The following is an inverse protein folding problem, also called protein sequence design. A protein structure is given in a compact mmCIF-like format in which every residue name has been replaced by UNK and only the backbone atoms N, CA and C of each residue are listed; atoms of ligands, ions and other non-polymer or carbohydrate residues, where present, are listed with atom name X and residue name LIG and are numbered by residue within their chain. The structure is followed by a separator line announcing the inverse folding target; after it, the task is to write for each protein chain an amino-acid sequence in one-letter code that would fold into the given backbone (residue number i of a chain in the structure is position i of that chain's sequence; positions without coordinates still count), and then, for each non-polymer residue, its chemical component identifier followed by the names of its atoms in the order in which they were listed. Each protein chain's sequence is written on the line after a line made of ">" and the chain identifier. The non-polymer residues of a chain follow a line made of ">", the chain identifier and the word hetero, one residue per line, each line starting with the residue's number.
data_IF_392792361616
#
_entry.id   IF_392792361616
#
_cell.length_a   1.000
_cell.length_b   1.000
_cell.length_c   1.000
_cell.angle_alpha   90.00
_cell.angle_beta   90.00
_cell.angle_gamma   90.00
#
_symmetry.space_group_name_H-M   'P 1'
#
loop_
_entity.id
_entity.type
_entity.pdbx_description
1 polymer ?
#
# COMPACT_ATOMS: atom_id res chain seq x y z
N UNK A 1 -13.34 -3.46 25.33
CA UNK A 1 -13.65 -3.41 23.81
C UNK A 1 -12.37 -4.58 23.86
N UNK A 2 -12.53 -5.90 23.66
CA UNK A 2 -12.08 -7.24 23.33
C UNK A 2 -10.85 -7.45 22.16
N UNK A 3 -10.10 -8.69 22.06
CA UNK A 3 -9.35 -8.61 21.68
C UNK A 3 -10.00 -9.41 19.86
N UNK A 4 -11.54 -9.35 19.68
CA UNK A 4 -12.40 -9.55 18.78
C UNK A 4 -11.88 -9.05 17.27
N UNK A 5 -11.61 -7.72 17.53
CA UNK A 5 -12.15 -7.04 16.72
C UNK A 5 -11.36 -6.67 15.66
N UNK A 6 -10.17 -7.04 15.92
CA UNK A 6 -8.65 -6.54 15.32
C UNK A 6 -8.95 -6.61 13.54
N UNK A 7 -8.24 -5.75 12.79
CA UNK A 7 -8.73 -5.83 11.33
C UNK A 7 -7.93 -7.00 11.00
N UNK A 8 -6.33 -7.53 11.00
CA UNK A 8 -5.55 -8.81 11.30
C UNK A 8 -5.84 -9.67 11.48
N UNK A 9 -7.13 -9.90 11.95
CA UNK A 9 -7.69 -11.42 12.29
C UNK A 9 -7.69 -12.20 11.31
N UNK A 10 -7.66 -13.27 11.03
CA UNK A 10 -8.18 -14.21 10.36
C UNK A 10 -9.56 -14.22 9.53
N UNK A 11 -10.34 -14.39 9.12
CA UNK A 11 -11.34 -14.21 8.25
C UNK A 11 -11.99 -15.73 8.71
N UNK A 12 -13.57 -15.35 9.53
CA UNK A 12 -14.38 -16.48 10.23
C UNK A 12 -14.99 -17.66 8.76
N UNK A 13 -14.38 -19.24 8.28
CA UNK A 13 -15.38 -20.14 7.19
C UNK A 13 -16.43 -19.41 7.52
N UNK A 14 -17.31 -19.12 8.56
CA UNK A 14 -18.86 -19.08 7.88
C UNK A 14 -18.90 -17.96 7.42
N UNK A 15 -18.13 -16.44 7.45
CA UNK A 15 -18.30 -15.09 7.06
C UNK A 15 -17.92 -15.46 5.75
N UNK A 16 -16.89 -16.41 5.51
CA UNK A 16 -16.84 -16.80 3.71
C UNK A 16 -17.29 -16.94 3.36
N UNK A 17 -18.30 -18.37 3.86
CA UNK A 17 -19.82 -19.44 3.41
C UNK A 17 -20.91 -18.32 3.37
N UNK A 18 -21.16 -17.40 3.72
CA UNK A 18 -22.25 -16.64 3.68
C UNK A 18 -22.30 -15.30 2.85
N UNK A 19 -20.65 -15.04 2.36
CA UNK A 19 -20.22 -14.01 1.07
C UNK A 19 -20.29 -15.13 0.09
N UNK A 20 -19.82 -16.08 -0.61
CA UNK A 20 -20.03 -17.01 -1.49
C UNK A 20 -21.32 -17.30 -1.81
N UNK A 21 -22.43 -17.37 -0.70
CA UNK A 21 -23.77 -17.80 -0.99
C UNK A 21 -23.99 -16.79 -1.54
N UNK A 22 -23.93 -15.45 -1.01
CA UNK A 22 -24.56 -13.99 -1.72
C UNK A 22 -23.88 -13.71 -3.12
N UNK A 23 -23.28 -14.23 -3.97
CA UNK A 23 -23.00 -14.18 -5.08
C UNK A 23 -24.03 -14.41 -5.71
N UNK A 24 -24.17 -13.51 -7.27
CA UNK A 24 -25.27 -13.81 -8.35
C UNK A 24 -24.41 -14.90 -9.67
N UNK A 25 -23.08 -15.31 -8.93
CA UNK A 25 -22.50 -16.15 -9.68
C UNK A 25 -21.80 -17.28 -9.49
N UNK A 26 -21.69 -18.05 -10.04
CA UNK A 26 -20.89 -19.64 -9.68
C UNK A 26 -19.78 -19.70 -9.56
N UNK A 27 -19.23 -19.61 -8.51
CA UNK A 27 -17.48 -19.68 -8.23
C UNK A 27 -17.18 -21.35 -7.75
N UNK A 28 -15.65 -21.55 -8.44
CA UNK A 28 -15.15 -22.76 -7.95
C UNK A 28 -14.75 -23.21 -6.55
N UNK A 29 -14.19 -24.56 -6.02
CA UNK A 29 -13.82 -24.66 -4.90
C UNK A 29 -12.89 -23.94 -4.39
N UNK A 30 -11.78 -23.39 -4.98
CA UNK A 30 -10.88 -22.79 -4.88
C UNK A 30 -11.17 -21.04 -4.15
N UNK A 31 -12.19 -20.17 -4.66
CA UNK A 31 -12.48 -19.31 -4.55
C UNK A 31 -12.81 -19.20 -2.83
N UNK A 32 -13.30 -20.00 -2.59
CA UNK A 32 -13.45 -19.63 -0.79
C UNK A 32 -12.18 -19.85 0.19
N UNK A 33 -10.84 -20.58 -0.40
CA UNK A 33 -10.04 -20.81 0.16
C UNK A 33 -9.11 -19.26 -0.30
N UNK A 34 -9.12 -18.84 -1.52
CA UNK A 34 -8.39 -17.69 -1.95
C UNK A 34 -9.07 -17.04 -0.83
N UNK A 35 -10.13 -16.73 -0.41
CA UNK A 35 -10.87 -15.31 0.54
C UNK A 35 -10.12 -15.54 2.17
N UNK A 36 -10.06 -16.78 2.31
CA UNK A 36 -9.73 -17.14 4.06
C UNK A 36 -8.45 -17.06 4.02
N UNK A 37 -7.49 -16.98 2.86
CA UNK A 37 -6.06 -16.66 3.32
C UNK A 37 -5.63 -15.18 3.30
N UNK A 38 -6.44 -14.13 3.26
CA UNK A 38 -6.60 -12.74 3.44
C UNK A 38 -6.99 -12.40 5.09
N UNK A 39 -6.80 -11.62 5.55
CA UNK A 39 -7.35 -10.66 7.37
C UNK A 39 -8.96 -10.25 6.35
N UNK A 40 -9.32 -10.64 8.12
CA UNK A 40 -10.56 -10.16 8.26
C UNK A 40 -10.91 -8.48 7.27
N UNK A 41 -10.18 -7.70 7.47
CA UNK A 41 -10.43 -6.33 6.78
C UNK A 41 -10.42 -6.42 4.88
N UNK A 42 -9.80 -7.62 4.54
CA UNK A 42 -10.27 -7.48 2.94
C UNK A 42 -11.43 -7.69 2.96
N UNK A 43 -12.74 -8.45 3.30
CA UNK A 43 -13.71 -8.52 3.06
C UNK A 43 -14.49 -7.92 3.67
N UNK A 44 -14.14 -6.93 4.45
CA UNK A 44 -15.16 -5.17 5.25
C UNK A 44 -15.25 -4.26 4.42
N UNK A 45 -13.62 -4.05 3.54
CA UNK A 45 -13.18 -3.21 2.61
C UNK A 45 -13.24 -3.39 1.06
N UNK A 46 -13.80 -4.56 1.00
CA UNK A 46 -13.49 -5.07 -0.84
C UNK A 46 -14.93 -5.16 -1.37
N UNK A 47 -15.69 -4.60 -1.92
CA UNK A 47 -16.82 -5.02 -2.52
C UNK A 47 -16.63 -6.27 -3.27
N UNK A 48 -17.84 -6.88 -3.51
CA UNK A 48 -18.22 -8.13 -3.78
C UNK A 48 -17.58 -8.61 -5.11
N UNK A 49 -17.99 -7.89 -6.38
CA UNK A 49 -17.77 -7.60 -7.34
C UNK A 49 -15.76 -7.81 -7.82
N UNK A 50 -15.32 -6.81 -6.91
CA UNK A 50 -13.36 -6.18 -7.03
C UNK A 50 -13.06 -7.80 -6.16
N UNK A 51 -13.47 -8.34 -5.58
CA UNK A 51 -13.23 -10.07 -4.34
C UNK A 51 -12.98 -10.79 -5.84
N UNK A 52 -14.08 -10.98 -6.44
CA UNK A 52 -14.10 -11.98 -7.85
C UNK A 52 -13.32 -11.32 -8.72
N UNK A 53 -12.93 -10.09 -9.15
CA UNK A 53 -11.98 -9.82 -9.96
C UNK A 53 -10.59 -10.24 -9.30
N UNK A 54 -10.00 -10.15 -8.12
CA UNK A 54 -8.84 -10.28 -7.73
C UNK A 54 -8.73 -11.59 -7.59
N UNK A 55 -10.16 -12.57 -7.68
CA UNK A 55 -9.55 -14.07 -7.82
C UNK A 55 -9.28 -14.33 -9.54
N UNK A 56 -10.42 -14.22 -10.20
CA UNK A 56 -9.73 -14.36 -11.86
C UNK A 56 -8.35 -13.56 -12.19
N UNK A 57 -7.99 -12.28 -11.48
CA UNK A 57 -6.50 -12.26 -11.57
C UNK A 57 -5.53 -12.90 -10.89
N UNK A 58 -5.82 -13.47 -10.12
CA UNK A 58 -4.97 -14.57 -9.30
C UNK A 58 -4.79 -15.43 -10.02
N UNK A 59 -5.78 -16.34 -10.38
CA UNK A 59 -5.83 -17.38 -11.42
C UNK A 59 -5.63 -17.20 -12.23
N UNK A 60 -5.45 -15.95 -13.32
CA UNK A 60 -4.02 -15.52 -13.97
C UNK A 60 -2.70 -15.32 -14.09
N UNK A 61 -2.14 -15.56 -13.17
CA UNK A 61 -0.92 -14.94 -12.63
C UNK A 61 0.06 -16.36 -13.19
N UNK A 62 -0.28 -17.70 -13.49
CA UNK A 62 0.55 -18.78 -13.52
C UNK A 62 1.93 -18.70 -13.18
N UNK A 63 3.27 -18.97 -14.35
CA UNK A 63 4.29 -18.71 -13.98
C UNK A 63 4.96 -17.28 -13.89
N UNK A 64 4.17 -15.97 -14.28
CA UNK A 64 4.58 -14.91 -13.89
C UNK A 64 5.10 -14.09 -13.12
N UNK A 65 6.15 -13.48 -12.69
CA UNK A 65 6.35 -13.03 -11.46
C UNK A 65 5.43 -12.11 -11.01
N UNK A 66 4.62 -11.29 -11.51
CA UNK A 66 3.08 -10.22 -11.03
C UNK A 66 2.18 -10.33 -12.35
N UNK A 67 1.16 -10.10 -12.08
CA UNK A 67 0.11 -9.72 -13.11
C UNK A 67 -0.64 -8.17 -12.10
N UNK A 68 -0.99 -7.45 -13.42
CA UNK A 68 -1.87 -6.11 -12.56
C UNK A 68 -2.84 -6.17 -13.84
N UNK A 69 -4.26 -5.11 -12.90
CA UNK A 69 -5.36 -5.12 -13.56
C UNK A 69 -5.62 -3.60 -13.14
N UNK A 70 -5.70 -2.36 -14.51
CA UNK A 70 -6.21 -1.09 -14.30
C UNK A 70 -7.64 -0.72 -14.90
N UNK A 71 -7.94 -0.44 -14.13
CA UNK A 71 -9.49 0.01 -14.65
C UNK A 71 -9.54 1.49 -14.13
N UNK A 72 -11.06 2.06 -14.42
CA UNK A 72 -11.30 3.07 -13.91
C UNK A 72 -12.36 3.17 -12.96
N UNK A 73 -12.73 3.70 -12.03
CA UNK A 73 -13.72 3.48 -10.69
C UNK A 73 -14.24 5.07 -10.65
N UNK A 74 -15.29 5.71 -10.75
CA UNK A 74 -15.83 6.61 -10.42
C UNK A 74 -14.68 7.51 -11.45
N UNK A 75 -14.51 8.76 -10.13
CA UNK A 75 -13.41 9.80 -10.78
C UNK A 75 -11.96 9.24 -10.91
N UNK A 76 -11.39 8.37 -10.37
CA UNK A 76 -10.08 7.44 -9.76
C UNK A 76 -10.14 6.38 -10.79
N UNK A 77 -8.77 6.16 -11.10
CA UNK A 77 -8.44 5.21 -11.66
C UNK A 77 -7.46 3.86 -10.36
N UNK A 78 -7.80 2.44 -11.03
CA UNK A 78 -7.58 1.69 -9.56
C UNK A 78 -6.49 0.61 -10.51
N UNK A 79 -5.63 0.67 -9.57
CA UNK A 79 -4.80 -0.55 -10.01
C UNK A 79 -4.75 -1.39 -8.99
N UNK A 80 -4.90 -2.70 -9.26
CA UNK A 80 -4.29 -3.82 -8.89
C UNK A 80 -2.95 -4.47 -8.80
N UNK A 81 -2.39 -4.98 -8.10
CA UNK A 81 -1.32 -6.08 -8.46
C UNK A 81 -1.35 -6.89 -7.43
N UNK A 82 -1.15 -8.19 -8.19
CA UNK A 82 -1.17 -9.70 -7.75
C UNK A 82 0.57 -9.73 -8.09
N UNK A 83 1.52 -10.63 -7.13
CA UNK A 83 2.62 -11.47 -7.18
C UNK A 83 2.34 -12.58 -5.99
N UNK A 84 3.74 -13.08 -5.89
CA UNK A 84 4.41 -14.22 -4.81
C UNK A 84 5.43 -13.29 -4.18
N UNK A 85 6.30 -12.51 -4.56
CA UNK A 85 6.90 -11.97 -3.75
C UNK A 85 6.46 -10.61 -3.20
N UNK A 86 6.66 -10.22 -2.04
CA UNK A 86 6.62 -8.86 -1.31
C UNK A 86 7.34 -8.17 -0.91
N UNK A 87 8.54 -8.08 -1.49
CA UNK A 87 9.94 -7.40 -0.99
C UNK A 87 10.05 -6.08 -1.63
N UNK A 88 9.60 -5.04 -0.73
CA UNK A 88 9.66 -3.93 -1.45
C UNK A 88 8.45 -3.68 -2.36
N UNK A 89 7.53 -4.70 -2.55
CA UNK A 89 6.30 -4.40 -3.29
C UNK A 89 5.64 -3.45 -3.51
N UNK A 90 4.91 -2.84 -2.51
CA UNK A 90 4.32 -1.48 -2.24
C UNK A 90 4.85 -0.16 -2.92
N UNK A 91 6.17 -0.49 -2.28
CA UNK A 91 7.40 1.04 -2.24
C UNK A 91 7.24 0.89 -4.07
N UNK A 92 8.08 -0.25 -4.50
CA UNK A 92 8.04 -0.50 -5.91
C UNK A 92 6.84 -0.17 -6.72
N UNK A 93 5.57 -0.79 -6.29
CA UNK A 93 4.09 0.34 -6.85
C UNK A 93 4.06 1.33 -6.68
N UNK A 94 4.13 2.24 -5.76
CA UNK A 94 4.24 3.33 -5.36
C UNK A 94 5.51 4.36 -6.05
N UNK A 95 6.21 3.82 -6.72
CA UNK A 95 7.06 4.86 -6.88
C UNK A 95 6.50 4.37 -8.44
N UNK A 96 6.48 3.72 -8.93
CA UNK A 96 6.16 3.55 -10.46
C UNK A 96 5.11 4.21 -10.77
N UNK A 97 3.85 4.09 -10.28
CA UNK A 97 2.85 5.49 -10.09
C UNK A 97 3.31 7.00 -9.89
N UNK A 98 4.40 7.13 -9.22
CA UNK A 98 4.94 8.48 -8.80
C UNK A 98 5.70 8.96 -9.80
N UNK A 99 6.57 8.30 -10.61
CA UNK A 99 7.11 8.21 -11.70
C UNK A 99 5.94 8.74 -12.50
N UNK A 100 5.17 8.19 -12.88
CA UNK A 100 4.18 8.20 -13.97
C UNK A 100 3.79 9.48 -13.78
N UNK A 101 3.55 9.81 -12.75
CA UNK A 101 2.65 11.30 -12.19
C UNK A 101 1.63 10.90 -11.69
N UNK A 102 1.28 9.89 -11.23
CA UNK A 102 -0.24 9.71 -10.87
C UNK A 102 -0.31 9.77 -9.11
N UNK A 103 -1.53 10.51 -8.66
CA UNK A 103 -1.50 10.63 -7.90
C UNK A 103 -2.17 9.93 -6.78
N UNK A 104 -1.70 8.88 -5.39
CA UNK A 104 -1.89 7.98 -5.00
C UNK A 104 -2.97 8.82 -3.55
N UNK A 105 -4.39 8.30 -3.97
CA UNK A 105 -5.51 9.14 -3.21
C UNK A 105 -5.57 7.63 -1.97
N UNK A 106 -5.14 6.62 -2.80
CA UNK A 106 -5.25 5.53 -1.10
C UNK A 106 -4.58 3.99 -1.43
N UNK A 107 -4.13 3.23 -1.08
CA UNK A 107 -3.83 1.92 -0.99
C UNK A 107 -4.14 1.48 -0.44
N UNK A 108 -4.42 -0.32 -0.57
CA UNK A 108 -4.48 -1.99 0.84
C UNK A 108 -3.29 -2.57 0.03
N UNK A 109 -2.63 -2.82 1.15
CA UNK A 109 -1.86 -3.99 0.80
C UNK A 109 -2.18 -5.12 1.80
N UNK A 110 -2.45 -6.39 0.87
CA UNK A 110 -2.95 -7.83 1.38
C UNK A 110 -1.94 -8.84 1.27
N UNK A 111 -1.10 -9.46 2.22
CA UNK A 111 -0.86 -10.75 1.96
C UNK A 111 -1.50 -11.79 2.71
N UNK A 112 -1.81 -12.75 1.84
CA UNK A 112 -2.52 -14.25 2.09
C UNK A 112 -1.57 -15.08 2.65
N UNK A 113 -2.26 -16.16 3.13
CA UNK A 113 -1.28 -17.08 4.01
C UNK A 113 -0.87 -18.40 2.85
N UNK A 114 -1.36 -18.04 1.27
CA UNK A 114 -0.93 -19.21 0.49
C UNK A 114 0.53 -18.00 -0.57
N UNK A 115 1.22 -17.06 0.48
CA UNK A 115 2.03 -16.59 -0.80
C UNK A 115 1.78 -15.53 -1.42
N UNK A 116 0.28 -15.50 -1.90
CA UNK A 116 0.41 -14.26 -2.63
C UNK A 116 0.15 -13.21 -2.15
N UNK A 117 0.47 -11.44 -2.55
CA UNK A 117 0.46 -10.28 -2.43
C UNK A 117 -0.61 -10.13 -3.24
N UNK A 118 -1.75 -8.85 -2.74
CA UNK A 118 -2.77 -8.13 -2.94
C UNK A 118 -2.94 -7.21 -3.08
N UNK A 119 -2.37 -5.87 -3.61
CA UNK A 119 -2.08 -4.79 -3.61
C UNK A 119 -2.78 -3.94 -4.55
N UNK A 120 -4.01 -3.06 -3.84
CA UNK A 120 -5.00 -2.19 -5.04
C UNK A 120 -4.12 -0.58 -4.78
N UNK A 121 -4.54 0.25 -5.13
CA UNK A 121 -4.16 1.49 -5.22
C UNK A 121 -5.04 2.40 -6.04
N UNK A 122 -5.51 4.01 -5.05
CA UNK A 122 -6.39 3.75 -6.24
C UNK A 122 -6.12 5.44 -6.76
N UNK A 123 -5.84 6.18 -7.14
CA UNK A 123 -5.25 7.50 -7.89
C UNK A 123 -5.67 8.20 -8.87
N UNK A 124 -5.16 9.53 -8.89
CA UNK A 124 -5.52 10.58 -9.66
C UNK A 124 -4.85 10.55 -10.75
N UNK A 125 -5.05 10.95 -12.29
CA UNK A 125 -4.32 11.26 -13.10
C UNK A 125 -5.24 12.26 -13.72
N UNK A 126 -4.44 13.93 -13.21
CA UNK A 126 -4.92 15.02 -13.19
C UNK A 126 -4.58 15.38 -14.79
N UNK A 127 -3.72 14.87 -15.69
CA UNK A 127 -3.61 15.25 -16.65
C UNK A 127 -3.89 14.46 -17.94
N UNK A 128 -4.86 13.80 -17.16
CA UNK A 128 -5.68 12.43 -18.19
C UNK A 128 -5.12 11.46 -19.14
N UNK A 129 -3.64 11.16 -18.66
CA UNK A 129 -2.89 10.84 -19.75
C UNK A 129 -2.89 8.98 -19.84
N UNK A 130 -3.63 8.78 -18.60
CA UNK A 130 -4.29 6.85 -18.45
C UNK A 130 -6.08 6.83 -19.11
N UNK A 131 -6.12 8.48 -19.77
CA UNK A 131 -7.35 7.56 -21.17
C UNK A 131 -7.40 7.15 -22.24
N UNK A 132 -5.55 7.28 -22.69
CA UNK A 132 -5.10 6.41 -23.67
C UNK A 132 -4.90 5.16 -23.42
N UNK A 133 -5.56 4.04 -24.01
CA UNK A 133 -4.72 2.65 -23.90
C UNK A 133 -3.40 2.50 -24.08
N UNK A 134 -2.15 3.45 -24.74
CA UNK A 134 -1.31 2.87 -25.16
C UNK A 134 -0.44 3.12 -24.06
N UNK A 135 -1.04 4.22 -23.35
CA UNK A 135 -0.39 4.64 -22.01
C UNK A 135 -0.50 3.86 -20.79
N UNK A 136 -1.85 3.51 -20.48
CA UNK A 136 -1.78 2.42 -19.86
C UNK A 136 -0.76 0.83 -20.14
N UNK A 137 -0.83 0.55 -21.18
CA UNK A 137 -0.03 -0.61 -21.66
C UNK A 137 1.28 -0.36 -21.08
N UNK A 138 1.96 0.55 -21.62
CA UNK A 138 3.50 1.26 -21.28
C UNK A 138 3.41 1.30 -19.59
N UNK A 139 2.58 1.84 -19.46
CA UNK A 139 2.63 1.95 -17.48
C UNK A 139 2.74 0.40 -17.04
N UNK A 140 1.60 -0.46 -17.59
CA UNK A 140 1.84 -2.08 -16.94
C UNK A 140 3.47 -2.61 -17.14
N UNK A 141 3.78 -2.88 -18.66
CA UNK A 141 5.08 -2.93 -18.51
C UNK A 141 6.29 -2.32 -17.60
N UNK A 142 6.05 -0.88 -17.36
CA UNK A 142 7.16 -0.34 -16.31
C UNK A 142 6.49 -1.02 -15.33
N UNK A 143 5.70 -0.99 -14.83
CA UNK A 143 5.46 -1.27 -13.68
C UNK A 143 5.85 -2.71 -13.35
N UNK A 144 5.47 -3.59 -14.50
CA UNK A 144 6.25 -5.08 -13.90
C UNK A 144 7.70 -4.80 -14.20
N UNK A 145 8.12 -4.14 -14.98
CA UNK A 145 9.69 -3.85 -14.35
C UNK A 145 10.22 -3.77 -13.72
N UNK A 146 9.41 -2.31 -12.89
CA UNK A 146 10.04 -2.21 -11.66
C UNK A 146 9.49 -3.25 -10.40
N UNK A 147 8.39 -3.80 -10.29
CA UNK A 147 8.13 -5.10 -9.97
C UNK A 147 9.50 -5.86 -9.95
N UNK A 148 10.28 -6.43 -10.82
CA UNK A 148 10.98 -7.35 -10.89
C UNK A 148 12.26 -6.44 -10.63
N UNK A 149 12.52 -5.22 -10.30
CA UNK A 149 13.83 -4.40 -9.81
C UNK A 149 14.61 -4.06 -11.11
N UNK A 150 14.23 -4.49 -12.18
CA UNK A 150 14.63 -3.70 -13.81
C UNK A 150 15.17 -2.31 -13.98
N UNK A 151 14.04 -2.18 -13.16
CA UNK A 151 14.38 -0.16 -13.13
C UNK A 151 14.71 -0.30 -11.59
N UNK A 152 15.78 1.44 -11.80
CA UNK A 152 16.02 1.56 -10.07
C UNK A 152 15.10 3.19 -10.59
N UNK A 153 14.12 3.02 -9.82
CA UNK A 153 12.86 4.16 -9.42
C UNK A 153 13.90 5.30 -8.95
N UNK A 154 14.81 5.23 -7.75
CA UNK A 154 15.62 6.42 -7.08
C UNK A 154 15.53 7.69 -8.15
N UNK A 155 16.36 7.38 -8.88
CA UNK A 155 16.92 8.23 -9.83
C UNK A 155 15.64 9.51 -10.32
N UNK A 156 14.74 8.19 -11.18
CA UNK A 156 13.53 8.82 -11.71
C UNK A 156 12.64 9.82 -10.63
N UNK A 157 12.52 9.15 -9.76
CA UNK A 157 11.62 9.84 -8.95
C UNK A 157 12.78 10.84 -7.91
N UNK A 158 13.71 11.35 -7.95
CA UNK A 158 15.01 12.48 -7.43
C UNK A 158 14.67 13.37 -8.83
N UNK A 159 14.82 12.87 -9.77
CA UNK A 159 14.31 14.08 -10.80
C UNK A 159 13.21 14.90 -10.76
N UNK A 160 12.45 14.15 -10.74
CA UNK A 160 10.39 14.72 -10.31
C UNK A 160 10.74 15.74 -9.41
N UNK A 161 11.05 15.31 -8.24
CA UNK A 161 11.01 15.25 -6.68
C UNK A 161 11.64 16.92 -6.80
N UNK A 162 13.08 17.10 -7.24
CA UNK A 162 13.70 18.10 -7.15
C UNK A 162 13.15 19.40 -8.02
N UNK A 163 11.98 18.98 -8.90
CA UNK A 163 11.52 20.17 -9.62
C UNK A 163 10.38 20.69 -9.09
N UNK A 164 9.96 20.58 -7.42
CA UNK A 164 9.14 20.39 -6.73
C UNK A 164 9.63 21.57 -6.18
N UNK A 165 9.01 22.66 -5.41
CA UNK A 165 9.66 23.05 -3.94
C UNK A 165 9.63 22.26 -2.50
N UNK A 166 10.09 22.55 -1.72
CA UNK A 166 10.67 21.69 -0.63
C UNK A 166 9.33 21.83 0.15
N UNK A 167 9.20 20.78 1.00
CA UNK A 167 8.05 20.13 1.80
C UNK A 167 7.92 21.77 2.43
N UNK A 168 6.76 22.21 3.35
CA UNK A 168 6.30 22.52 4.22
C UNK A 168 6.37 21.10 5.20
N UNK A 169 6.44 21.58 6.84
CA UNK A 169 6.37 20.88 8.03
C UNK A 169 5.88 19.26 7.95
N UNK A 170 6.74 18.22 7.45
CA UNK A 170 5.81 16.65 7.34
C UNK A 170 5.93 16.35 9.09
N UNK A 171 4.96 15.86 9.93
CA UNK A 171 4.58 15.38 11.02
C UNK A 171 5.14 13.41 10.95
N UNK A 172 5.94 13.24 12.00
CA UNK A 172 6.13 12.04 11.65
C UNK A 172 6.56 11.43 13.05
N UNK A 173 5.44 10.11 13.20
CA UNK A 173 5.21 9.63 14.25
C UNK A 173 5.95 8.10 13.91
N UNK A 174 6.53 7.70 15.35
CA UNK A 174 7.00 5.94 15.03
C UNK A 174 6.85 5.41 16.32
N UNK A 175 5.85 4.63 16.68
CA UNK A 175 6.07 3.67 17.41
C UNK A 175 6.16 1.66 17.19
N UNK A 176 7.31 1.26 17.68
CA UNK A 176 7.36 -0.22 17.61
C UNK A 176 6.01 -0.74 18.31
N UNK A 177 5.07 -1.87 17.41
CA UNK A 177 4.32 -2.70 18.00
C UNK A 177 4.96 -3.80 18.20
N UNK A 178 5.52 -4.64 18.82
CA UNK A 178 5.93 -5.83 19.01
C UNK A 178 4.87 -7.35 19.20
N UNK A 179 3.40 -6.76 19.87
CA UNK A 179 2.85 -7.78 19.67
C UNK A 179 2.33 -7.91 17.94
N UNK A 180 2.63 -6.86 17.29
CA UNK A 180 1.99 -7.24 16.09
C UNK A 180 3.82 -7.63 14.67
N UNK A 181 4.81 -7.67 15.37
CA UNK A 181 6.01 -7.89 15.08
C UNK A 181 6.12 -6.69 14.18
N UNK A 182 5.90 -5.10 14.07
CA UNK A 182 6.33 -4.26 13.52
C UNK A 182 6.55 -3.04 13.98
N UNK A 183 6.30 -1.71 13.45
CA UNK A 183 6.65 -0.49 13.54
C UNK A 183 5.50 0.34 12.67
N UNK A 184 4.64 1.19 13.91
CA UNK A 184 3.66 1.84 13.03
C UNK A 184 4.61 3.29 13.24
N UNK A 185 4.27 3.42 11.44
CA UNK A 185 4.84 5.22 11.14
C UNK A 185 3.20 6.00 10.86
N UNK A 186 3.37 6.78 11.50
CA UNK A 186 2.06 7.63 10.95
C UNK A 186 2.78 9.08 10.27
N UNK A 187 2.49 9.88 9.41
CA UNK A 187 2.67 10.88 8.39
C UNK A 187 1.34 11.82 9.00
N UNK A 188 1.69 12.74 9.09
CA UNK A 188 0.46 14.01 9.03
C UNK A 188 1.28 15.09 8.36
N UNK A 189 1.05 15.59 7.17
CA UNK A 189 1.09 17.17 6.33
C UNK A 189 0.62 17.19 5.29
N UNK A 190 0.92 18.15 4.15
CA UNK A 190 0.58 18.46 3.16
C UNK A 190 1.31 17.41 2.01
N UNK A 191 -0.10 16.65 1.23
CA UNK A 191 -0.09 15.81 0.58
C UNK A 191 0.90 16.12 -1.01
N UNK A 192 1.66 15.52 -0.86
CA UNK A 192 2.87 15.42 -2.05
C UNK A 192 2.63 14.24 -2.79
N UNK A 193 2.88 13.78 -4.14
CA UNK A 193 3.45 12.59 -5.27
C UNK A 193 5.03 12.38 -4.37
N UNK A 194 4.62 10.74 -4.61
CA UNK A 194 6.04 10.19 -4.20
C UNK A 194 6.14 9.84 -2.35
N UNK A 195 5.83 10.44 -1.60
CA UNK A 195 5.50 10.18 -0.20
C UNK A 195 5.69 8.90 0.16
N UNK A 196 4.85 8.14 -0.62
CA UNK A 196 5.03 6.54 -0.36
C UNK A 196 6.09 6.06 -1.02
N UNK A 197 6.87 6.62 -1.71
CA UNK A 197 7.44 5.77 -2.35
C UNK A 197 9.38 5.73 -1.48
N UNK A 198 9.20 6.44 -0.38
CA UNK A 198 10.12 7.08 0.60
C UNK A 198 10.00 5.93 1.39
N UNK A 199 9.53 5.11 1.50
CA UNK A 199 9.65 3.60 2.53
C UNK A 199 10.20 2.68 1.82
N UNK A 200 10.63 2.70 0.45
CA UNK A 200 11.33 1.68 -0.59
C UNK A 200 13.10 0.79 0.42
N UNK A 201 12.98 0.82 1.61
CA UNK A 201 13.55 0.02 2.45
C UNK A 201 13.10 -0.65 3.73
N UNK A 202 11.78 -0.27 4.01
CA UNK A 202 10.64 -1.26 5.06
C UNK A 202 10.01 -2.25 4.09
N UNK A 203 9.78 -3.52 5.01
CA UNK A 203 8.38 -4.08 4.29
C UNK A 203 7.43 -3.35 4.70
N UNK A 204 5.77 -3.15 4.02
CA UNK A 204 4.79 -2.71 4.42
C UNK A 204 4.01 -4.06 4.87
N UNK A 205 3.59 -4.17 5.94
CA UNK A 205 2.91 -5.25 5.97
C UNK A 205 1.29 -4.76 5.87
N UNK A 206 0.82 -3.53 5.97
CA UNK A 206 -0.28 -2.68 6.00
C UNK A 206 -0.27 -1.28 5.73
N UNK A 207 -0.76 -0.32 4.93
CA UNK A 207 -0.94 0.59 4.54
C UNK A 207 -2.12 0.99 4.18
N UNK A 208 -2.81 1.97 5.39
CA UNK A 208 -3.58 3.13 5.02
C UNK A 208 -3.61 4.40 5.26
N UNK A 209 -3.91 4.76 3.28
CA UNK A 209 -3.79 5.92 3.01
C UNK A 209 -5.50 6.80 2.84
N UNK A 210 -5.29 7.66 3.40
CA UNK A 210 -6.77 8.75 3.05
C UNK A 210 -5.81 9.77 3.26
N UNK A 211 -6.19 9.96 1.92
CA UNK A 211 -5.67 11.54 0.91
C UNK A 211 -6.83 12.61 1.20
N UNK A 212 -7.29 13.39 2.41
CA UNK A 212 -8.65 14.04 2.55
C UNK A 212 -8.06 16.00 2.44
N UNK A 213 -8.52 16.61 1.54
CA UNK A 213 -8.57 17.78 1.44
C UNK A 213 -7.26 18.19 1.33
N UNK A 214 -6.30 17.96 0.57
CA UNK A 214 -4.86 18.20 0.75
C UNK A 214 -4.15 18.09 1.44
N UNK A 215 -4.22 17.12 2.51
CA UNK A 215 -3.14 16.47 3.59
C UNK A 215 -3.67 15.21 3.50
N UNK A 216 -2.67 14.47 3.95
CA UNK A 216 -1.94 13.20 4.14
C UNK A 216 -2.05 13.18 5.52
N UNK A 217 -3.04 11.83 5.87
CA UNK A 217 -2.79 10.84 7.72
C UNK A 217 -2.69 9.46 6.68
N UNK A 218 -1.67 9.53 6.61
CA UNK A 218 -0.93 7.95 6.28
C UNK A 218 -0.79 6.98 7.48
N UNK A 219 -1.03 5.97 7.54
CA UNK A 219 -0.53 4.89 8.62
C UNK A 219 0.11 3.56 7.76
N UNK A 220 1.08 3.59 8.15
CA UNK A 220 1.73 2.53 7.79
C UNK A 220 2.46 1.20 8.84
N UNK A 221 2.05 0.00 8.55
CA UNK A 221 2.97 -0.63 9.56
C UNK A 221 4.19 -1.33 8.81
N UNK A 222 5.71 -1.49 9.22
CA UNK A 222 6.94 -1.14 8.60
C UNK A 222 7.31 -2.62 9.48
N UNK A 223 7.48 -3.54 9.14
CA UNK A 223 8.80 -4.59 9.22
C UNK A 223 10.06 -4.44 8.53
N UNK A 224 11.05 -5.03 8.92
CA UNK A 224 12.47 -5.86 8.73
C UNK A 224 12.76 -7.20 8.78
N UNK A 225 12.83 -8.14 8.26
CA UNK A 225 13.11 -9.41 8.97
C UNK A 225 12.20 -10.09 9.88
N UNK A 226 10.83 -9.84 9.80
CA UNK A 226 9.67 -10.20 10.33
C UNK A 226 9.66 -9.53 12.12
N UNK A 227 10.20 -8.81 12.23
CA UNK A 227 10.13 -7.32 13.69
C UNK A 227 9.81 -6.32 13.18
N UNK A 228 10.12 -5.54 14.50
CA UNK A 228 9.84 -4.08 14.04
C UNK A 228 11.20 -3.63 13.73
N UNK A 229 11.68 -1.92 13.12
CA UNK A 229 12.21 -2.05 12.62
C UNK A 229 13.74 -1.38 13.87
N UNK A 230 13.09 -1.01 15.21
CA UNK A 230 14.04 -0.95 16.03
C UNK A 230 14.65 0.57 16.16
N UNK A 231 16.01 0.91 16.72
CA UNK A 231 15.59 2.57 16.51
C UNK A 231 16.96 3.16 15.09
N UNK A 232 17.67 1.70 14.61
CA UNK A 232 18.28 2.04 13.43
C UNK A 232 17.40 2.43 12.45
N UNK A 233 16.69 1.17 12.56
CA UNK A 233 15.84 1.23 11.23
C UNK A 233 14.36 2.33 11.31
N UNK A 234 14.30 2.89 12.10
CA UNK A 234 13.58 4.24 12.68
C UNK A 234 14.19 5.32 12.56
N UNK A 235 15.51 5.74 12.66
CA UNK A 235 16.55 6.40 12.07
C UNK A 235 16.91 6.36 10.49
N UNK A 236 16.55 5.51 10.12
CA UNK A 236 17.30 5.21 8.45
C UNK A 236 15.86 5.77 7.74
N UNK A 237 14.63 5.43 8.25
CA UNK A 237 13.52 6.14 7.69
C UNK A 237 12.81 7.80 7.68
N UNK A 238 13.38 8.14 9.09
CA UNK A 238 13.75 9.59 9.35
C UNK A 238 14.82 10.39 8.35
N UNK A 239 15.84 9.52 8.37
CA UNK A 239 17.25 10.20 7.26
C UNK A 239 16.37 10.24 5.88
N UNK A 240 15.94 9.11 5.52
CA UNK A 240 15.11 9.58 4.59
C UNK A 240 14.23 10.46 3.38
N UNK A 241 12.95 10.56 4.96
CA UNK A 241 12.12 11.54 4.94
C UNK A 241 12.97 13.33 5.18
N UNK A 242 14.27 13.28 5.82
CA UNK A 242 14.79 14.93 6.05
C UNK A 242 15.20 15.33 4.91
N UNK A 243 15.77 14.39 3.93
CA UNK A 243 16.40 14.39 2.76
C UNK A 243 15.83 15.64 1.80
N UNK A 244 14.46 15.56 2.21
CA UNK A 244 13.02 15.92 1.29
C UNK A 244 11.83 16.53 1.97
N UNK A 245 11.79 16.66 3.13
CA UNK A 245 10.74 17.60 4.03
C UNK A 245 11.44 18.04 5.33
N UNK A 246 11.05 18.75 6.07
CA UNK A 246 11.19 19.20 7.16
C UNK A 246 10.39 18.78 8.16
N UNK A 247 11.10 17.09 8.95
CA UNK A 247 10.74 16.00 9.79
C UNK A 247 10.85 17.41 10.95
N UNK A 248 9.42 17.30 11.98
CA UNK A 248 9.14 17.23 13.38
C UNK A 248 9.28 16.22 13.74
N UNK A 249 10.27 15.35 14.64
CA UNK A 249 10.12 14.47 15.98
C UNK A 249 9.21 14.72 16.43
N UNK A 250 8.91 13.40 17.53
CA UNK A 250 8.01 13.22 18.01
C UNK A 250 7.52 14.78 19.16
N UNK A 251 6.48 15.13 19.81
CA UNK A 251 6.06 15.61 20.46
C UNK A 251 6.67 15.75 21.58
N UNK A 252 7.44 15.90 22.32
CA UNK A 252 7.96 15.52 23.38
C UNK A 252 7.26 15.61 24.48
N UNK A 253 6.30 14.24 25.17
CA UNK A 253 5.62 14.37 26.60
C UNK A 253 5.97 15.61 27.10
N UNK A 254 4.88 16.21 27.88
CA UNK A 254 4.72 17.43 28.70
C UNK A 254 4.98 16.64 30.12
N UNK A 255 6.05 16.96 30.56
CA UNK A 255 6.30 16.56 31.36
C UNK A 255 5.29 17.35 32.41
N UNK A 256 4.27 17.09 32.80
CA UNK A 256 3.18 17.57 34.07
C UNK A 256 4.76 17.25 35.32
N UNK A 257 4.98 18.70 35.57
CA UNK A 257 5.75 18.68 36.91
C UNK A 257 4.41 18.27 38.19
N UNK A 258 4.43 17.60 39.56
CA UNK A 258 4.11 17.44 40.01
C UNK A 258 5.07 18.19 41.02
N UNK A 259 4.87 19.33 41.94
CA UNK A 259 4.85 19.81 42.76
C UNK A 259 3.99 19.56 43.97
#
# INVERSE_FOLDING_TARGET
>A
MGARDSPDMPIDPAEVADFVRALPLAVDAGFAGFILGFPRKYLAETPRAEVVKHYALAGSLGTRPVISSLGRSAALWKLCVITRDRRFLFSRIAGALSCSGMDIVAAEAFANASALVLDTFRFRDDDGRFEQSATRRRFQVFLEDAVEGKVELEPLLRERLGRLPPLSRLEVEMEDEPARGATRLRLEGPDRFGLLYLFSRADIELAAIDTAGGRVRDEFLLSRAGGPLGVEGRSEVIRALAGLAVVKGPAAESRTAAS
#
